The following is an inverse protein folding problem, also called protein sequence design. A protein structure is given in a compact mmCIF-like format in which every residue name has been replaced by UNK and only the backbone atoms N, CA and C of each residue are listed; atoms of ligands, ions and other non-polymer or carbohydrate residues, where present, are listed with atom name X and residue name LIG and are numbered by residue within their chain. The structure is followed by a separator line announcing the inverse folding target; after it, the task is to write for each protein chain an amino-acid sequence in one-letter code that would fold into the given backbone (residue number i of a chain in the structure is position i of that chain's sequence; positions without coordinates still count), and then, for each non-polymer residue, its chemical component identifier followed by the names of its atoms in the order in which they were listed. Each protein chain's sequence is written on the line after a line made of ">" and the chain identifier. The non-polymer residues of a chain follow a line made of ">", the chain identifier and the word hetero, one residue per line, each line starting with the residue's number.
data_IF_532240339654
#
_entry.id   IF_532240339654
#
_cell.length_a   1.000
_cell.length_b   1.000
_cell.length_c   1.000
_cell.angle_alpha   90.00
_cell.angle_beta   90.00
_cell.angle_gamma   90.00
#
_symmetry.space_group_name_H-M   'P 1'
#
loop_
_entity.id
_entity.type
_entity.pdbx_description
1 polymer ?
#
# COMPACT_ATOMS: atom_id res chain seq x y z
N UNK A 1 20.75 3.55 -0.84
CA UNK A 1 21.25 3.44 -2.16
C UNK A 1 20.44 2.71 -3.73
N UNK A 2 20.62 1.55 -3.43
CA UNK A 2 19.64 0.39 -4.14
C UNK A 2 18.19 0.98 -4.14
N UNK A 3 17.72 1.26 -3.17
CA UNK A 3 16.28 1.70 -3.55
C UNK A 3 16.16 3.14 -4.19
N UNK A 4 16.74 3.82 -4.14
CA UNK A 4 16.86 4.98 -4.71
C UNK A 4 16.93 4.93 -6.21
N UNK A 5 17.88 4.23 -6.66
CA UNK A 5 18.31 3.55 -8.01
C UNK A 5 17.25 2.71 -8.63
N UNK A 6 15.92 2.07 -8.20
CA UNK A 6 15.08 1.72 -8.02
C UNK A 6 13.76 2.45 -8.84
N UNK A 7 13.59 3.11 -8.43
CA UNK A 7 12.72 4.18 -7.78
C UNK A 7 12.93 5.76 -9.60
N UNK A 8 14.11 5.50 -9.84
CA UNK A 8 14.64 6.99 -10.65
C UNK A 8 14.71 6.08 -12.02
N UNK A 9 14.59 6.73 -13.07
CA UNK A 9 14.67 6.07 -14.18
C UNK A 9 16.22 6.28 -14.92
N UNK A 10 16.87 5.53 -15.29
CA UNK A 10 18.68 5.08 -15.32
C UNK A 10 18.57 6.31 -16.65
N UNK A 11 18.04 7.06 -17.62
CA UNK A 11 18.04 8.07 -17.80
C UNK A 11 18.17 9.36 -17.27
N UNK A 12 17.16 9.51 -16.35
CA UNK A 12 16.72 10.95 -15.24
C UNK A 12 18.45 10.62 -14.64
N UNK A 13 18.47 9.57 -14.05
CA UNK A 13 19.94 9.55 -13.45
C UNK A 13 21.44 9.93 -14.42
N UNK A 14 21.50 9.81 -15.19
CA UNK A 14 22.45 9.86 -16.08
C UNK A 14 22.21 11.28 -16.57
N UNK A 15 21.19 12.25 -17.24
CA UNK A 15 21.09 13.51 -17.33
C UNK A 15 21.66 14.06 -16.09
N UNK A 16 20.97 13.65 -14.87
CA UNK A 16 21.43 14.20 -13.80
C UNK A 16 22.73 14.45 -13.40
N UNK A 17 23.23 13.10 -13.25
CA UNK A 17 24.89 13.04 -13.12
C UNK A 17 25.71 14.09 -14.29
N UNK A 18 25.10 14.31 -15.58
CA UNK A 18 25.83 15.11 -16.88
C UNK A 18 25.49 16.69 -16.01
N UNK A 19 24.36 17.37 -15.55
CA UNK A 19 24.47 18.13 -15.03
C UNK A 19 25.48 18.98 -14.10
N UNK A 20 25.29 17.36 -12.79
CA UNK A 20 26.61 18.19 -12.05
C UNK A 20 28.18 18.42 -12.52
N UNK A 21 28.32 17.27 -13.62
CA UNK A 21 29.44 17.53 -14.39
C UNK A 21 29.39 19.17 -15.35
N UNK A 22 28.31 19.44 -15.58
CA UNK A 22 28.52 20.74 -16.57
C UNK A 22 28.40 21.78 -15.65
N UNK A 23 27.52 21.65 -14.39
CA UNK A 23 27.86 22.98 -13.79
C UNK A 23 28.79 22.81 -12.96
N UNK A 24 29.80 22.08 -12.95
CA UNK A 24 31.29 22.21 -12.46
C UNK A 24 31.92 23.10 -13.36
N UNK A 25 32.03 22.53 -14.82
CA UNK A 25 33.13 23.38 -16.03
C UNK A 25 32.47 24.22 -15.59
N UNK A 26 31.52 25.35 -15.43
CA UNK A 26 30.79 26.19 -15.66
C UNK A 26 31.11 27.16 -14.75
N UNK A 27 31.27 26.89 -13.27
CA UNK A 27 31.85 27.31 -11.67
C UNK A 27 29.95 28.06 -11.69
N UNK A 28 29.08 27.25 -11.95
CA UNK A 28 27.83 27.43 -11.65
C UNK A 28 27.48 27.38 -9.90
N UNK A 29 27.57 28.47 -9.20
CA UNK A 29 26.99 28.37 -7.89
C UNK A 29 25.42 28.42 -7.65
N UNK A 30 24.46 28.66 -8.45
CA UNK A 30 23.16 28.37 -8.36
C UNK A 30 23.13 27.05 -8.54
N UNK A 31 23.71 26.24 -8.91
CA UNK A 31 23.29 24.84 -9.09
C UNK A 31 23.46 23.96 -7.22
N UNK A 32 24.69 24.92 -6.89
CA UNK A 32 24.09 24.30 -5.12
C UNK A 32 22.81 23.93 -4.79
N UNK A 33 22.00 24.74 -5.06
CA UNK A 33 20.88 25.14 -4.69
C UNK A 33 19.84 23.97 -5.07
N UNK A 34 20.23 23.36 -6.23
CA UNK A 34 19.29 22.21 -6.47
C UNK A 34 19.88 20.87 -5.99
N UNK A 35 21.32 21.11 -5.94
CA UNK A 35 21.82 19.53 -5.53
C UNK A 35 22.24 19.49 -3.95
N UNK A 36 21.94 20.79 -3.18
CA UNK A 36 22.44 20.35 -1.60
C UNK A 36 21.01 19.66 -1.29
N UNK A 37 20.06 18.94 -1.80
CA UNK A 37 18.84 18.15 -1.09
C UNK A 37 18.92 16.96 -1.06
N UNK A 38 19.39 16.85 -2.96
CA UNK A 38 20.17 15.17 -3.36
C UNK A 38 21.25 14.81 -2.32
N UNK A 39 22.37 15.94 -2.14
CA UNK A 39 23.62 15.34 -1.37
C UNK A 39 23.93 15.21 0.01
N UNK A 40 22.43 15.97 0.55
CA UNK A 40 21.98 15.49 2.30
C UNK A 40 21.22 13.74 2.40
N UNK A 41 20.39 13.26 0.98
CA UNK A 41 20.09 12.28 1.39
C UNK A 41 21.11 11.30 0.93
N UNK A 42 21.99 11.53 0.07
CA UNK A 42 23.07 10.28 -0.27
C UNK A 42 24.11 10.20 1.25
N UNK A 43 24.85 11.59 1.70
CA UNK A 43 25.57 11.48 3.04
C UNK A 43 25.27 11.07 4.14
N UNK A 44 24.10 11.41 4.60
CA UNK A 44 23.23 10.80 5.58
C UNK A 44 22.30 9.43 5.37
N UNK A 45 22.92 8.65 4.50
CA UNK A 45 22.71 7.65 3.62
C UNK A 45 20.70 7.21 4.25
N UNK A 46 19.90 8.00 3.82
CA UNK A 46 18.39 7.82 4.26
C UNK A 46 18.20 6.89 3.93
N UNK A 47 17.72 6.11 4.79
CA UNK A 47 17.14 4.22 4.64
C UNK A 47 15.65 4.09 4.37
N UNK A 48 15.09 5.38 4.93
CA UNK A 48 13.49 5.45 4.85
C UNK A 48 13.04 6.33 3.48
N UNK A 49 12.17 5.62 2.62
CA UNK A 49 11.55 5.78 1.21
C UNK A 49 11.15 7.54 1.58
N UNK A 50 9.75 7.79 2.16
CA UNK A 50 9.49 8.90 2.92
C UNK A 50 10.10 9.58 2.71
N UNK A 51 11.61 10.31 3.24
CA UNK A 51 12.18 11.31 2.92
C UNK A 51 12.58 11.48 1.61
N UNK A 52 13.36 10.21 0.57
CA UNK A 52 13.51 10.29 -0.78
C UNK A 52 12.15 10.72 -1.65
N UNK A 53 11.12 10.89 -1.19
CA UNK A 53 10.01 11.34 -2.13
C UNK A 53 10.44 12.95 -2.44
N UNK A 54 10.41 13.61 -1.14
CA UNK A 54 11.08 14.87 -1.41
C UNK A 54 11.81 15.62 -2.70
N UNK A 55 12.93 14.89 -3.28
CA UNK A 55 13.91 14.66 -3.94
C UNK A 55 13.88 14.60 -4.99
N UNK A 56 12.80 13.77 -5.38
CA UNK A 56 12.52 13.13 -6.68
C UNK A 56 12.17 14.89 -7.62
N UNK A 57 11.34 15.94 -7.36
CA UNK A 57 11.30 17.07 -8.21
C UNK A 57 12.84 17.41 -8.27
N UNK A 58 13.30 17.97 -6.96
CA UNK A 58 15.18 18.34 -7.23
C UNK A 58 16.25 17.72 -8.35
N UNK A 59 15.93 16.05 -9.05
CA UNK A 59 16.60 15.41 -9.83
C UNK A 59 15.98 15.39 -10.99
N UNK A 60 14.60 15.56 -10.96
CA UNK A 60 14.13 16.26 -12.17
C UNK A 60 14.32 17.83 -12.59
N UNK A 61 14.94 18.78 -11.65
CA UNK A 61 15.23 19.68 -12.75
C UNK A 61 16.70 19.41 -12.39
N UNK A 62 17.86 19.07 -11.96
CA UNK A 62 18.87 18.22 -12.07
C UNK A 62 19.13 18.06 -13.68
N UNK A 63 17.95 16.44 -13.68
CA UNK A 63 18.13 16.05 -15.13
C UNK A 63 17.92 17.07 -16.10
N UNK A 64 16.71 17.99 -16.24
CA UNK A 64 16.13 19.40 -17.22
C UNK A 64 17.59 19.48 -17.16
N UNK A 65 18.13 20.25 -16.42
CA UNK A 65 19.40 21.06 -16.57
C UNK A 65 20.99 20.60 -17.16
N UNK A 66 20.84 18.94 -17.57
CA UNK A 66 21.41 18.54 -17.95
C UNK A 66 21.37 17.95 -19.39
N UNK A 67 19.70 18.00 -19.70
CA UNK A 67 19.42 17.72 -21.06
C UNK A 67 19.38 19.01 -21.44
N UNK A 68 19.40 20.68 -20.94
CA UNK A 68 19.63 21.86 -21.32
C UNK A 68 21.41 22.13 -21.82
N UNK A 69 22.13 21.39 -21.21
CA UNK A 69 23.18 21.76 -21.78
C UNK A 69 24.03 20.89 -23.17
N UNK A 70 22.91 20.18 -23.24
CA UNK A 70 22.90 19.49 -24.88
C UNK A 70 22.64 20.21 -26.35
N UNK A 71 23.48 20.87 -26.89
CA UNK A 71 23.69 21.50 -27.86
C UNK A 71 22.57 21.31 -28.82
N UNK A 72 22.41 19.93 -29.10
CA UNK A 72 21.55 19.30 -30.44
C UNK A 72 19.86 19.20 -29.66
N UNK A 73 19.06 19.93 -30.09
CA UNK A 73 17.78 19.85 -29.94
C UNK A 73 16.98 18.66 -29.95
N UNK A 74 17.18 17.91 -31.46
CA UNK A 74 16.95 16.67 -31.73
C UNK A 74 17.29 15.70 -30.63
N UNK A 75 18.72 15.30 -30.42
CA UNK A 75 19.36 14.40 -29.20
C UNK A 75 18.07 14.93 -27.96
N UNK A 76 18.17 16.22 -27.36
CA UNK A 76 17.44 16.17 -26.40
C UNK A 76 15.64 15.76 -26.51
N UNK A 77 15.04 15.99 -27.47
CA UNK A 77 13.99 15.38 -27.73
C UNK A 77 13.75 14.48 -28.10
N UNK A 78 14.86 13.26 -28.30
CA UNK A 78 14.56 11.85 -28.41
C UNK A 78 15.04 11.52 -27.37
N UNK A 79 16.03 11.75 -26.16
CA UNK A 79 16.07 11.57 -24.85
C UNK A 79 14.68 11.33 -24.22
N UNK A 80 14.37 12.77 -24.16
CA UNK A 80 12.95 13.18 -23.34
C UNK A 80 11.59 11.67 -24.02
N UNK A 81 12.01 11.78 -25.38
CA UNK A 81 10.76 10.51 -25.53
C UNK A 81 11.12 9.46 -25.09
N UNK A 82 12.31 9.00 -25.08
CA UNK A 82 12.85 7.45 -24.81
C UNK A 82 12.38 7.35 -22.84
N UNK A 83 12.57 8.30 -22.44
CA UNK A 83 12.01 8.83 -20.97
C UNK A 83 10.75 8.33 -20.58
N UNK A 84 10.01 9.45 -21.49
CA UNK A 84 8.60 8.82 -21.13
C UNK A 84 8.09 8.05 -21.83
N UNK A 85 8.01 7.30 -23.00
CA UNK A 85 7.98 6.39 -23.67
C UNK A 85 8.37 4.83 -22.47
N UNK A 86 9.41 4.35 -22.01
CA UNK A 86 9.96 4.19 -21.40
C UNK A 86 9.27 4.05 -19.69
N UNK A 87 9.05 5.05 -19.44
CA UNK A 87 8.10 5.23 -17.89
C UNK A 87 6.69 4.61 -17.94
N UNK A 88 5.95 4.79 -18.81
CA UNK A 88 5.02 4.57 -19.79
C UNK A 88 4.80 3.09 -19.86
N UNK A 89 5.46 2.49 -20.90
CA UNK A 89 6.02 1.18 -20.17
C UNK A 89 6.20 0.18 -19.30
N UNK A 90 6.98 1.12 -18.57
CA UNK A 90 7.15 0.19 -17.09
C UNK A 90 5.94 0.83 -16.25
N UNK A 91 5.22 1.63 -16.21
CA UNK A 91 4.07 1.73 -15.38
C UNK A 91 3.17 0.78 -15.90
N UNK A 92 2.57 0.55 -17.11
CA UNK A 92 1.53 0.07 -17.55
C UNK A 92 1.66 -1.46 -17.89
N UNK A 93 3.02 -1.87 -17.75
CA UNK A 93 3.60 -3.27 -17.81
C UNK A 93 3.74 -4.13 -16.58
N UNK A 94 4.63 -3.31 -16.15
CA UNK A 94 5.77 -3.41 -14.88
C UNK A 94 4.47 -3.43 -13.52
N UNK A 95 4.37 -1.99 -13.30
CA UNK A 95 3.81 -1.48 -11.89
C UNK A 95 2.22 -1.81 -11.71
N UNK A 96 1.27 -1.57 -12.52
CA UNK A 96 0.11 -1.78 -12.86
C UNK A 96 -0.37 -3.47 -13.00
N UNK A 97 0.13 -4.19 -13.00
CA UNK A 97 -0.32 -5.67 -13.06
C UNK A 97 0.14 -5.99 -11.96
N UNK A 98 1.36 -5.97 -11.12
CA UNK A 98 1.62 -5.65 -9.94
C UNK A 98 0.54 -5.37 -8.66
N UNK A 99 0.46 -4.45 -8.93
CA UNK A 99 -0.52 -3.50 -8.26
C UNK A 99 -1.98 -4.09 -8.07
N UNK A 100 -1.78 -5.02 -9.02
CA UNK A 100 -3.43 -5.97 -9.16
C UNK A 100 -3.22 -7.49 -8.87
N UNK A 101 -1.64 -7.77 -8.25
CA UNK A 101 -1.74 -8.87 -7.89
C UNK A 101 -1.18 -9.02 -6.53
N UNK A 102 -1.25 -7.61 -5.50
CA UNK A 102 -0.82 -7.69 -4.28
C UNK A 102 -2.03 -7.98 -3.42
N UNK A 103 -2.08 -8.68 -2.57
CA UNK A 103 -3.08 -8.49 -1.38
C UNK A 103 -3.92 -7.62 -0.61
N UNK A 104 -3.45 -6.58 -1.07
CA UNK A 104 -4.84 -4.97 -0.55
C UNK A 104 -5.43 -5.40 -1.81
N UNK A 105 -5.43 -6.14 -2.96
CA UNK A 105 -6.62 -5.85 -3.76
C UNK A 105 -7.79 -6.66 -3.01
N UNK A 106 -7.48 -7.93 -2.35
CA UNK A 106 -8.17 -8.62 -1.99
C UNK A 106 -9.76 -7.45 -1.06
N UNK A 107 -9.09 -6.64 -0.01
CA UNK A 107 -9.81 -5.77 0.34
C UNK A 107 -11.12 -4.90 -0.74
N UNK A 108 -10.46 -4.57 -1.62
CA UNK A 108 -11.03 -4.00 -2.72
C UNK A 108 -12.30 -4.95 -3.67
N UNK A 109 -11.94 -5.81 -3.80
CA UNK A 109 -12.56 -6.54 -4.20
C UNK A 109 -13.72 -7.63 -3.81
N UNK A 110 -13.51 -7.81 -2.16
CA UNK A 110 -14.26 -8.05 -1.45
C UNK A 110 -15.77 -7.22 -0.98
N UNK A 111 -14.72 -5.87 -1.22
CA UNK A 111 -16.15 -4.72 -0.84
C UNK A 111 -16.99 -4.45 -2.22
N UNK A 112 -16.13 -4.71 -3.15
CA UNK A 112 -17.39 -5.21 -4.55
C UNK A 112 -17.78 -5.96 -4.65
N UNK A 113 -17.81 -7.31 -4.42
CA UNK A 113 -18.71 -8.00 -4.16
C UNK A 113 -19.72 -8.07 -2.85
N UNK A 114 -19.24 -7.56 -1.53
CA UNK A 114 -20.29 -7.10 -0.95
C UNK A 114 -21.36 -6.02 -1.41
N UNK A 115 -20.95 -5.20 -2.38
CA UNK A 115 -21.75 -3.98 -2.97
C UNK A 115 -22.91 -5.39 -3.82
N UNK A 116 -22.81 -6.20 -3.86
CA UNK A 116 -23.43 -7.12 -5.07
C UNK A 116 -24.33 -8.06 -4.42
N UNK A 117 -23.94 -8.39 -2.90
CA UNK A 117 -25.13 -9.03 -2.24
C UNK A 117 -26.14 -8.30 -1.71
N UNK A 118 -27.21 -8.91 -1.39
CA UNK A 118 -28.55 -8.18 -0.85
C UNK A 118 -28.38 -7.40 0.87
N UNK A 119 -28.11 -8.32 1.46
CA UNK A 119 -27.49 -8.23 2.62
C UNK A 119 -26.91 -6.65 3.19
N UNK A 120 -27.60 -5.54 3.68
CA UNK A 120 -26.84 -4.17 3.85
C UNK A 120 -25.85 -4.36 5.29
N UNK A 121 -26.17 -5.30 5.86
CA UNK A 121 -25.26 -4.80 7.00
C UNK A 121 -24.35 -6.23 7.06
N UNK A 122 -23.21 -5.79 7.59
CA UNK A 122 -22.09 -6.97 7.37
C UNK A 122 -20.84 -6.75 8.99
N UNK A 123 -20.74 -8.17 9.55
CA UNK A 123 -20.26 -7.82 10.50
C UNK A 123 -18.84 -8.87 9.98
N UNK A 124 -17.74 -7.83 10.36
CA UNK A 124 -16.45 -8.33 10.58
C UNK A 124 -15.49 -8.75 11.77
N UNK A 125 -15.02 -10.40 11.25
CA UNK A 125 -14.31 -10.54 12.62
C UNK A 125 -13.02 -10.11 11.42
N UNK A 126 -11.55 -9.72 12.30
CA UNK A 126 -10.19 -9.76 12.53
C UNK A 126 -9.28 -10.90 13.17
N UNK A 127 -8.56 -11.59 12.12
CA UNK A 127 -7.89 -12.70 13.05
C UNK A 127 -6.47 -12.26 12.99
N UNK A 128 -6.10 -12.34 14.35
CA UNK A 128 -4.65 -12.19 14.22
C UNK A 128 -3.51 -13.49 13.98
N UNK A 129 -2.58 -13.69 13.13
CA UNK A 129 -2.18 -14.76 13.28
C UNK A 129 -0.54 -14.60 14.51
N UNK A 130 0.01 -15.83 14.66
CA UNK A 130 0.74 -16.56 15.35
C UNK A 130 1.81 -15.21 16.30
N UNK A 131 2.03 -14.90 15.01
CA UNK A 131 3.32 -13.80 14.81
C UNK A 131 3.15 -12.80 13.77
N UNK A 132 2.03 -11.54 14.32
CA UNK A 132 1.29 -10.44 13.88
C UNK A 132 2.53 -9.28 13.38
N UNK A 133 3.15 -8.85 12.00
CA UNK A 133 3.48 -7.94 11.46
C UNK A 133 3.12 -6.66 11.98
N UNK A 134 1.89 -6.42 11.55
CA UNK A 134 0.43 -5.13 11.74
C UNK A 134 -0.96 -5.69 12.64
N UNK A 135 -1.16 -4.97 13.26
CA UNK A 135 -2.42 -4.87 13.49
C UNK A 135 -3.43 -4.65 12.18
N UNK A 136 -4.16 -6.24 11.85
CA UNK A 136 -5.27 -6.62 11.28
C UNK A 136 -6.70 -5.63 11.42
N UNK A 137 -6.82 -5.28 12.24
CA UNK A 137 -7.92 -4.16 12.48
C UNK A 137 -7.47 -2.69 11.71
N UNK A 138 -6.58 -2.67 10.69
CA UNK A 138 -6.52 -1.42 9.85
C UNK A 138 -6.76 -1.97 8.39
N UNK A 139 -7.57 -3.15 8.42
CA UNK A 139 -7.64 -3.26 7.08
C UNK A 139 -9.84 -3.13 7.45
N UNK A 140 -10.06 -2.83 8.00
CA UNK A 140 -11.60 -3.09 8.84
C UNK A 140 -12.25 -1.19 7.60
N UNK A 141 -11.73 -0.06 7.87
CA UNK A 141 -11.61 1.12 7.60
C UNK A 141 -11.01 1.37 6.01
N UNK A 142 -10.23 0.43 5.61
CA UNK A 142 -9.91 0.17 4.51
C UNK A 142 -11.04 -0.56 3.43
N UNK A 143 -11.73 -1.55 3.91
CA UNK A 143 -12.33 -2.38 3.17
C UNK A 143 -13.97 -1.45 3.46
N UNK A 144 -13.95 -0.34 4.02
CA UNK A 144 -15.29 0.06 4.28
C UNK A 144 -15.56 1.27 3.42
N UNK A 145 -14.09 1.47 2.74
CA UNK A 145 -13.76 2.84 1.57
C UNK A 145 -14.09 2.32 0.64
N UNK A 146 -14.31 0.84 0.41
CA UNK A 146 -14.81 0.30 -0.83
C UNK A 146 -15.69 -0.65 -1.06
N UNK A 147 -17.08 -0.49 0.07
CA UNK A 147 -18.01 -0.90 0.30
C UNK A 147 -19.04 0.43 0.87
N UNK A 148 -20.75 0.12 0.23
CA UNK A 148 -21.18 1.15 0.80
C UNK A 148 -22.33 0.34 1.70
N UNK A 149 -21.83 -0.80 2.27
CA UNK A 149 -22.63 -1.56 3.38
C UNK A 149 -22.43 -1.04 4.86
N UNK A 150 -23.33 -1.04 5.71
CA UNK A 150 -23.46 -0.88 6.95
C UNK A 150 -22.25 -1.75 7.81
N UNK A 151 -20.87 -1.13 8.52
CA UNK A 151 -19.98 -2.58 8.83
C UNK A 151 -20.44 -2.42 10.28
N UNK A 152 -20.29 -3.45 10.95
CA UNK A 152 -20.36 -4.25 12.67
C UNK A 152 -18.97 -4.72 12.86
N UNK A 153 -18.09 -3.80 13.70
CA UNK A 153 -17.10 -4.37 13.76
C UNK A 153 -16.73 -3.98 15.48
N UNK A 154 -16.41 -5.45 16.14
CA UNK A 154 -16.37 -5.47 17.81
C UNK A 154 -14.51 -5.30 17.99
N UNK A 155 -13.89 -4.23 18.16
CA UNK A 155 -12.59 -4.50 17.99
C UNK A 155 -11.73 -4.52 19.58
N UNK A 156 -12.61 -4.94 20.22
CA UNK A 156 -12.36 -5.32 22.00
C UNK A 156 -11.59 -6.73 22.01
N UNK A 157 -11.68 -7.43 20.72
CA UNK A 157 -11.26 -8.78 21.17
C UNK A 157 -9.87 -9.09 20.19
N UNK A 158 -8.57 -7.80 20.82
CA UNK A 158 -7.46 -8.00 19.33
C UNK A 158 -6.11 -8.40 20.87
N UNK A 159 -5.96 -9.67 20.24
CA UNK A 159 -4.65 -9.70 20.68
C UNK A 159 -3.72 -8.56 20.74
N UNK A 160 -2.85 -8.08 21.80
CA UNK A 160 -1.89 -6.92 21.84
C UNK A 160 -1.07 -7.55 21.21
N UNK A 161 0.30 -7.41 20.47
CA UNK A 161 1.80 -7.90 20.89
C UNK A 161 2.23 -7.12 22.19
N UNK A 162 3.66 -7.95 22.85
CA UNK A 162 3.96 -7.23 23.86
C UNK A 162 4.38 -5.89 23.40
N UNK A 163 4.80 -4.72 24.26
CA UNK A 163 5.07 -3.81 24.11
C UNK A 163 6.04 -2.85 23.08
N UNK A 164 7.08 -3.99 23.77
CA UNK A 164 8.48 -3.62 23.27
C UNK A 164 8.80 -4.05 22.32
N UNK A 165 8.15 -4.86 21.23
CA UNK A 165 7.88 -5.29 19.69
C UNK A 165 7.26 -3.99 18.89
N UNK A 166 6.11 -3.69 20.13
CA UNK A 166 5.56 -2.34 19.22
C UNK A 166 6.20 -1.17 18.92
N UNK A 167 6.89 -1.30 20.28
CA UNK A 167 7.51 0.10 20.66
C UNK A 167 8.71 0.40 19.02
N UNK A 168 9.79 -0.59 18.69
CA UNK A 168 10.38 -0.77 17.47
C UNK A 168 10.36 -0.99 16.34
N UNK A 169 9.15 -0.98 16.09
CA UNK A 169 8.31 -1.95 14.66
C UNK A 169 7.95 0.11 14.38
N UNK A 170 8.44 -0.45 12.88
CA UNK A 170 8.12 0.61 12.03
C UNK A 170 6.60 0.99 11.72
N UNK A 171 5.83 -0.22 11.80
CA UNK A 171 4.23 -0.29 11.57
C UNK A 171 3.82 0.06 13.03
N UNK A 172 4.46 0.35 14.46
CA UNK A 172 3.58 1.24 15.58
C UNK A 172 2.54 1.74 15.26
N UNK A 173 2.62 2.61 14.26
CA UNK A 173 1.16 3.22 14.44
C UNK A 173 -0.35 2.58 13.97
N UNK A 174 -0.24 1.23 13.83
CA UNK A 174 -1.41 0.46 13.10
C UNK A 174 -1.58 -0.47 14.10
N UNK A 175 -0.66 -0.40 15.72
CA UNK A 175 -0.72 -1.04 17.03
C UNK A 175 -1.58 0.12 17.52
N UNK A 176 -1.03 1.46 17.52
CA UNK A 176 -2.07 3.10 17.93
C UNK A 176 -3.35 2.97 17.27
N UNK A 177 -3.40 2.52 16.27
CA UNK A 177 -5.23 2.51 15.76
C UNK A 177 -5.90 2.50 16.75
N UNK A 178 -6.97 3.94 17.02
CA UNK A 178 -8.20 3.28 17.60
C UNK A 178 -9.00 3.09 16.63
N UNK A 179 -10.17 2.19 16.85
CA UNK A 179 -11.35 1.85 15.82
C UNK A 179 -12.52 2.99 16.04
N UNK A 180 -12.95 4.03 15.20
CA UNK A 180 -13.85 4.84 15.32
C UNK A 180 -15.27 4.20 16.25
N UNK A 181 -15.84 4.88 16.89
CA UNK A 181 -16.87 4.39 17.88
C UNK A 181 -18.09 4.40 16.80
N UNK A 182 -18.40 4.61 15.35
CA UNK A 182 -19.85 4.21 14.57
C UNK A 182 -19.80 2.87 14.05
N UNK A 183 -18.57 2.00 14.13
CA UNK A 183 -18.20 0.64 13.91
C UNK A 183 -18.68 -0.39 14.86
N UNK A 184 -19.13 0.37 16.14
CA UNK A 184 -19.40 -0.27 17.30
C UNK A 184 -21.38 -0.60 17.50
N UNK A 185 -21.70 -1.17 16.78
CA UNK A 185 -23.12 -0.95 16.40
C UNK A 185 -23.98 -2.09 17.14
N UNK A 186 -24.70 -1.31 18.27
CA UNK A 186 -25.99 -1.80 18.96
C UNK A 186 -26.95 -1.16 18.37
N UNK A 187 -26.67 -0.79 16.51
CA UNK A 187 -27.59 0.08 16.06
C UNK A 187 -28.47 -0.31 15.25
N UNK A 188 -27.61 -1.63 14.73
CA UNK A 188 -27.94 -2.56 13.05
C UNK A 188 -28.53 -3.99 14.00
N UNK A 189 -29.28 -4.38 13.52
CA UNK A 189 -30.12 -5.84 13.60
C UNK A 189 -29.18 -6.65 13.12
N UNK A 190 -28.69 -7.29 13.73
CA UNK A 190 -27.62 -8.71 13.28
C UNK A 190 -28.29 -9.85 12.78
N UNK A 191 -29.45 -9.87 12.92
CA UNK A 191 -30.15 -10.28 11.75
C UNK A 191 -30.34 -10.23 10.62
N UNK A 192 -30.10 -11.08 9.68
CA UNK A 192 -29.40 -11.17 8.20
C UNK A 192 -28.69 -10.17 7.90
N UNK A 193 -27.22 -9.93 8.55
CA UNK A 193 -26.21 -9.54 7.94
C UNK A 193 -24.87 -10.77 7.89
N UNK A 194 -24.36 -10.72 6.31
CA UNK A 194 -22.95 -10.85 5.83
C UNK A 194 -21.75 -10.79 7.16
N UNK A 195 -21.44 -12.19 6.69
CA UNK A 195 -19.94 -12.26 8.05
C UNK A 195 -18.57 -12.40 6.84
N UNK A 196 -17.97 -11.50 7.49
CA UNK A 196 -16.52 -11.33 6.81
C UNK A 196 -15.42 -11.72 7.86
N UNK A 197 -14.18 -12.43 7.02
CA UNK A 197 -12.97 -12.72 7.89
C UNK A 197 -11.92 -12.00 7.31
N UNK A 198 -11.26 -11.26 7.91
CA UNK A 198 -10.24 -10.82 7.75
C UNK A 198 -8.89 -11.48 8.27
N UNK A 199 -8.21 -12.31 7.45
CA UNK A 199 -7.10 -13.15 7.92
C UNK A 199 -5.95 -13.17 7.31
N UNK A 200 -4.78 -13.11 7.76
CA UNK A 200 -3.49 -13.87 7.09
C UNK A 200 -3.57 -14.23 5.73
N UNK A 201 -3.86 -15.70 5.88
CA UNK A 201 -4.42 -16.56 4.95
C UNK A 201 -5.87 -17.28 5.30
N UNK A 202 -6.74 -18.09 4.17
CA UNK A 202 -7.62 -18.43 4.31
C UNK A 202 -8.00 -20.01 4.58
N UNK A 203 -6.94 -20.49 4.99
CA UNK A 203 -6.57 -21.65 5.67
C UNK A 203 -6.00 -21.22 7.42
N UNK A 204 -6.75 -20.38 7.77
CA UNK A 204 -6.15 -19.90 9.02
C UNK A 204 -7.52 -20.43 9.94
N UNK A 205 -6.77 -20.76 11.03
CA UNK A 205 -8.07 -21.67 11.28
C UNK A 205 -9.17 -20.60 12.43
N UNK A 206 -10.63 -20.75 12.14
CA UNK A 206 -11.02 -20.12 13.20
C UNK A 206 -11.25 -20.11 14.19
N UNK A 207 -11.28 -19.48 15.20
CA UNK A 207 -11.20 -19.59 16.79
C UNK A 207 -12.73 -20.16 16.37
N UNK A 208 -13.14 -20.85 17.59
CA UNK A 208 -14.68 -21.71 18.19
C UNK A 208 -15.48 -20.56 18.25
N UNK A 209 -15.47 -19.47 18.95
CA UNK A 209 -16.61 -18.83 18.96
C UNK A 209 -17.00 -18.25 17.23
N UNK A 210 -15.63 -17.85 16.33
CA UNK A 210 -16.56 -17.98 15.30
C UNK A 210 -17.37 -18.83 14.20
N UNK A 211 -16.70 -19.88 14.41
CA UNK A 211 -17.22 -20.84 13.76
C UNK A 211 -18.46 -21.73 14.00
N UNK A 212 -19.13 -21.46 15.35
CA UNK A 212 -19.98 -21.98 15.81
C UNK A 212 -21.34 -20.72 15.39
N UNK A 213 -20.66 -19.13 15.12
CA UNK A 213 -21.84 -18.07 14.79
C UNK A 213 -21.85 -18.34 12.82
N UNK A 214 -20.37 -18.97 12.47
CA UNK A 214 -20.75 -19.14 10.81
C UNK A 214 -21.28 -20.39 10.61
N UNK A 215 -22.17 -21.67 11.87
CA UNK A 215 -22.38 -23.03 11.64
C UNK A 215 -24.10 -22.61 10.63
N UNK A 216 -24.34 -21.87 10.58
CA UNK A 216 -26.09 -21.20 9.89
C UNK A 216 -25.73 -20.37 8.46
N UNK A 217 -24.25 -20.11 8.26
CA UNK A 217 -23.74 -19.50 7.17
C UNK A 217 -23.23 -19.92 5.70
N UNK A 218 -23.62 -19.72 4.92
CA UNK A 218 -23.06 -20.17 3.42
C UNK A 218 -21.69 -19.88 3.05
N UNK A 219 -20.26 -20.06 2.58
CA UNK A 219 -18.77 -19.56 2.01
C UNK A 219 -19.37 -19.07 0.58
N UNK A 220 -19.44 -17.81 0.52
CA UNK A 220 -20.15 -16.87 -0.83
C UNK A 220 -19.21 -16.35 -1.38
N UNK A 221 -17.71 -16.01 -0.96
CA UNK A 221 -16.50 -15.49 -1.56
C UNK A 221 -15.10 -15.75 -0.96
N UNK A 222 -13.97 -15.81 -1.73
CA UNK A 222 -13.35 -15.98 -1.10
C UNK A 222 -11.98 -15.37 -1.93
N UNK A 223 -11.50 -14.29 -1.11
CA UNK A 223 -10.02 -13.57 -1.92
C UNK A 223 -9.17 -13.77 -1.14
N UNK A 224 -8.06 -13.94 -2.08
CA UNK A 224 -6.70 -14.35 -1.69
C UNK A 224 -5.77 -14.41 -2.57
N UNK A 225 -5.38 -13.04 -3.70
CA UNK A 225 -4.70 -12.87 -4.30
C UNK A 225 -3.16 -12.49 -3.45
N UNK A 226 -2.17 -13.50 -3.59
CA UNK A 226 -0.72 -13.18 -2.88
C UNK A 226 0.20 -12.82 -3.76
N UNK A 227 1.45 -12.25 -4.09
CA UNK A 227 2.29 -12.24 -4.85
C UNK A 227 3.63 -12.55 -3.95
N UNK A 228 4.14 -12.78 -3.06
CA UNK A 228 4.74 -13.54 -2.29
C UNK A 228 6.13 -12.36 -1.71
N UNK A 229 5.53 -10.85 -2.38
CA UNK A 229 7.14 -10.11 -2.13
C UNK A 229 6.50 -9.33 -0.91
N UNK A 230 5.43 -9.21 0.04
CA UNK A 230 5.23 -8.77 1.01
C UNK A 230 5.39 -9.51 2.37
N UNK A 231 5.57 -9.34 3.46
CA UNK A 231 5.31 -10.17 4.96
C UNK A 231 3.79 -10.10 5.14
N UNK A 232 3.27 -8.43 5.46
CA UNK A 232 1.74 -9.09 5.67
C UNK A 232 1.03 -9.07 4.44
N UNK A 233 -0.15 -10.05 4.64
CA UNK A 233 -1.02 -10.52 3.82
C UNK A 233 -2.40 -10.43 4.53
N UNK A 234 -3.26 -10.02 3.24
CA UNK A 234 -4.59 -10.25 3.80
C UNK A 234 -5.50 -11.24 2.75
N UNK A 235 -5.81 -11.86 2.91
CA UNK A 235 -7.42 -12.58 2.83
C UNK A 235 -8.64 -12.31 3.08
N UNK A 236 -9.92 -12.46 2.51
CA UNK A 236 -11.15 -11.80 2.60
C UNK A 236 -12.07 -12.96 2.31
N UNK A 237 -12.26 -13.81 3.56
CA UNK A 237 -13.76 -14.99 3.21
C UNK A 237 -14.84 -14.29 3.37
N UNK A 238 -16.04 -14.27 2.97
CA UNK A 238 -17.63 -13.99 2.86
C UNK A 238 -18.54 -14.93 3.00
N UNK A 239 -19.20 -14.58 4.25
CA UNK A 239 -20.44 -15.69 4.23
C UNK A 239 -21.66 -15.03 4.62
N UNK A 240 -22.44 -16.05 3.64
CA UNK A 240 -24.10 -15.02 3.34
C UNK A 240 -25.08 -16.01 4.38
N UNK A 241 -26.13 -15.22 5.05
CA UNK A 241 -26.85 -16.54 6.08
C UNK A 241 -27.27 -17.26 4.91
N UNK A 242 -27.64 -18.70 5.73
CA UNK A 242 -28.26 -19.32 4.25
C UNK A 242 -29.90 -18.78 4.49
N UNK A 243 -30.47 -19.20 3.34
CA UNK A 243 -31.68 -18.84 3.21
C UNK A 243 -32.69 -20.28 3.35
N UNK A 244 -32.92 -19.73 4.49
CA UNK A 244 -34.12 -20.96 4.49
C UNK A 244 -35.08 -20.71 3.84
#
# INVERSE_FOLDING_TARGET
>A
VSTFFFQIHPLITAAALYSAYAALRKKDLKYLIILWLVLLIVLFQIKRIRYIIMAFPMLSLMASYGLVQIEKKEAVKFISLCIVISSVVVGLFGYLPFMQKISAVNLKDAGRFLDSIEESNIKIFTLSPADPVSNPSVSVPVLDYFTKKNILYNYENISYQPFEKIEKSSLRFTWEYKNPGYYSGDKYSKENAAVVVISDDTNDALPESIAKELADYRLSGVFNIFEGVFRYRTSVRIYQPGRH
#
